data_IF_929866606270
#
_entry.id   IF_929866606270
#
_cell.length_a   1.000
_cell.length_b   1.000
_cell.length_c   1.000
_cell.angle_alpha   90.00
_cell.angle_beta   90.00
_cell.angle_gamma   90.00
#
_symmetry.space_group_name_H-M   'P 1'
#
loop_
_entity.id
_entity.type
_entity.pdbx_description
1 polymer ?
#
# COMPACT_ATOMS: atom_id res chain seq x y z
N UNK A 1 -7.92 -27.08 14.74
CA UNK A 1 -6.52 -26.01 14.93
C UNK A 1 -5.98 -25.60 13.82
N UNK A 2 -5.53 -24.92 14.01
CA UNK A 2 -4.45 -24.08 12.69
C UNK A 2 -3.94 -23.04 13.11
N UNK A 3 -2.33 -22.68 12.41
CA UNK A 3 -1.41 -21.91 12.74
C UNK A 3 -1.45 -20.65 11.75
N UNK A 4 -1.49 -19.62 13.00
CA UNK A 4 -1.55 -17.95 12.13
C UNK A 4 0.06 -17.76 11.29
N UNK A 5 -0.16 -17.02 9.99
CA UNK A 5 0.95 -17.14 9.04
C UNK A 5 2.11 -16.03 9.90
N UNK A 6 1.31 -15.36 10.40
CA UNK A 6 2.36 -13.88 11.37
C UNK A 6 2.57 -14.33 12.12
N UNK A 7 1.97 -14.46 13.31
CA UNK A 7 2.50 -14.88 14.91
C UNK A 7 2.57 -16.22 15.19
N UNK A 8 3.16 -16.98 14.11
CA UNK A 8 2.66 -18.35 14.44
C UNK A 8 2.24 -19.15 15.73
N UNK A 9 1.03 -18.42 16.07
CA UNK A 9 0.29 -19.00 17.23
C UNK A 9 -0.52 -20.49 16.75
N UNK A 10 -0.61 -20.95 17.51
CA UNK A 10 -1.96 -22.06 17.32
C UNK A 10 -3.27 -21.42 17.66
N UNK A 11 -4.24 -21.30 16.71
CA UNK A 11 -5.50 -20.48 17.20
C UNK A 11 -6.72 -22.20 16.32
N UNK A 12 -8.29 -21.44 16.74
CA UNK A 12 -9.50 -22.26 16.31
C UNK A 12 -9.48 -21.81 15.14
N UNK A 13 -9.57 -20.34 15.20
CA UNK A 13 -10.18 -19.56 13.82
C UNK A 13 -9.07 -18.83 13.06
N UNK A 14 -8.96 -18.99 11.71
CA UNK A 14 -8.36 -18.67 10.86
C UNK A 14 -8.97 -17.72 9.80
N UNK A 15 -8.43 -16.39 9.24
CA UNK A 15 -8.91 -15.26 8.39
C UNK A 15 -8.28 -15.92 6.84
N UNK A 16 -8.88 -16.15 6.04
CA UNK A 16 -7.68 -16.00 5.13
C UNK A 16 -7.20 -14.24 4.22
N UNK A 17 -6.36 -13.32 4.19
CA UNK A 17 -6.51 -12.08 3.38
C UNK A 17 -6.52 -12.79 1.90
N UNK A 18 -7.56 -11.55 1.35
CA UNK A 18 -7.84 -11.46 0.14
C UNK A 18 -7.00 -11.22 -1.12
N UNK A 19 -5.86 -10.37 -0.48
CA UNK A 19 -4.89 -9.96 -1.20
C UNK A 19 -3.11 -10.71 -1.24
N UNK A 20 -3.00 -11.66 0.40
CA UNK A 20 -1.76 -12.22 -0.18
C UNK A 20 -2.13 -14.04 0.32
N UNK A 21 -3.77 -14.58 0.32
CA UNK A 21 -3.87 -15.88 0.87
C UNK A 21 -2.99 -15.79 2.21
N UNK A 22 -2.92 -15.11 2.71
CA UNK A 22 -1.89 -15.53 4.08
C UNK A 22 -3.31 -16.20 5.39
N UNK A 23 -3.44 -17.19 5.86
CA UNK A 23 -3.78 -17.20 7.11
C UNK A 23 -3.84 -16.96 8.59
N UNK A 24 -4.62 -15.55 9.23
CA UNK A 24 -4.03 -15.06 9.94
C UNK A 24 -5.17 -15.25 11.11
N UNK A 25 -4.75 -15.26 12.22
CA UNK A 25 -5.13 -15.23 13.62
C UNK A 25 -6.38 -13.73 13.37
N UNK A 26 -7.27 -13.77 14.65
CA UNK A 26 -7.78 -12.17 14.49
C UNK A 26 -6.99 -11.07 15.15
N UNK A 27 -5.85 -11.56 15.56
CA UNK A 27 -4.98 -10.16 16.10
C UNK A 27 -4.11 -9.91 14.75
N UNK A 28 -3.88 -10.93 14.42
CA UNK A 28 -3.46 -10.14 12.71
C UNK A 28 -4.16 -10.15 11.71
N UNK A 29 -5.39 -9.55 11.80
CA UNK A 29 -6.41 -9.52 10.78
C UNK A 29 -6.79 -7.98 11.07
N UNK A 30 -7.02 -6.96 10.16
CA UNK A 30 -7.33 -5.86 10.29
C UNK A 30 -8.83 -5.80 9.65
N UNK A 31 -9.47 -5.90 10.68
CA UNK A 31 -11.23 -5.42 10.20
C UNK A 31 -11.93 -4.36 9.76
N UNK A 32 -11.15 -3.22 9.70
CA UNK A 32 -11.62 -2.54 9.00
C UNK A 32 -11.04 -2.15 7.47
N UNK A 33 -9.91 -2.82 6.95
CA UNK A 33 -9.31 -2.86 5.99
C UNK A 33 -9.77 -4.29 5.51
N UNK A 34 -10.25 -5.20 5.82
CA UNK A 34 -10.48 -6.77 5.36
C UNK A 34 -8.84 -7.28 5.10
N UNK A 35 -8.07 -6.80 5.63
CA UNK A 35 -7.18 -7.89 4.88
C UNK A 35 -5.77 -8.05 6.38
N UNK A 36 -5.16 -9.08 6.30
CA UNK A 36 -4.19 -9.45 6.90
C UNK A 36 -3.03 -8.01 7.25
N UNK A 37 -3.20 -7.92 8.83
CA UNK A 37 -1.63 -6.74 9.20
C UNK A 37 -0.67 -6.22 8.62
N UNK A 38 0.09 -7.21 7.84
CA UNK A 38 1.12 -7.18 6.58
C UNK A 38 0.50 -5.83 5.77
N UNK A 39 -0.19 -6.66 4.84
CA UNK A 39 -0.81 -5.61 3.76
C UNK A 39 -1.32 -4.73 4.20
N UNK A 40 -2.18 -4.52 5.21
CA UNK A 40 -2.45 -3.44 5.78
C UNK A 40 -1.55 -2.08 5.89
N UNK A 41 -0.73 -2.59 6.26
CA UNK A 41 1.13 -1.60 6.74
C UNK A 41 1.49 -1.04 5.57
N UNK A 42 1.37 -2.15 4.08
CA UNK A 42 1.97 -2.23 2.79
C UNK A 42 1.07 -1.74 1.88
N UNK A 43 -0.32 -1.03 2.53
CA UNK A 43 -1.26 -0.56 1.43
C UNK A 43 -0.65 1.22 0.74
N UNK A 44 -1.12 1.58 -0.72
CA UNK A 44 -0.69 2.61 -0.95
C UNK A 44 -1.91 3.36 -0.26
N UNK A 45 -1.28 4.86 -0.25
CA UNK A 45 -1.61 5.75 0.60
C UNK A 45 -1.83 6.70 0.07
N UNK A 46 -2.16 6.70 -1.40
CA UNK A 46 -3.52 7.52 -2.77
C UNK A 46 -4.74 6.97 -2.61
N UNK A 47 -4.39 5.04 -2.78
CA UNK A 47 -6.39 4.58 -3.05
C UNK A 47 -6.25 3.55 -1.73
N UNK A 48 -5.48 3.09 -1.10
CA UNK A 48 -5.62 2.63 0.30
C UNK A 48 -6.27 1.11 -0.31
N UNK A 49 -6.03 0.60 -1.70
CA UNK A 49 -6.69 -0.82 -2.03
C UNK A 49 -5.81 -1.30 -2.50
N UNK A 50 -4.40 -0.79 -3.33
CA UNK A 50 -3.91 -2.06 -4.33
C UNK A 50 -2.03 -1.83 -2.97
N UNK A 51 -1.08 -2.93 -3.42
CA UNK A 51 0.00 -3.27 -2.72
C UNK A 51 0.89 -1.96 -3.14
N UNK A 52 1.31 -1.49 -2.56
CA UNK A 52 3.03 -0.60 -2.74
C UNK A 52 3.78 -1.52 -3.22
N UNK A 53 4.46 -0.88 -4.27
CA UNK A 53 5.71 -0.84 -5.45
C UNK A 53 6.90 -0.31 -5.05
N UNK A 54 6.70 0.95 -4.36
CA UNK A 54 7.35 2.25 -4.71
C UNK A 54 7.29 3.02 -3.68
N UNK A 55 8.39 4.14 -2.69
CA UNK A 55 7.91 5.45 -2.57
C UNK A 55 7.93 6.34 -3.14
N UNK A 56 7.16 7.45 -3.01
CA UNK A 56 6.99 8.51 -4.14
C UNK A 56 8.07 9.14 -3.51
N UNK A 57 9.05 10.03 -4.32
CA UNK A 57 10.35 10.63 -4.10
C UNK A 57 10.09 12.07 -3.60
N UNK A 58 8.97 12.42 -4.08
CA UNK A 58 9.08 13.85 -3.00
C UNK A 58 8.59 13.94 -1.69
N UNK A 59 7.18 12.78 -1.50
CA UNK A 59 6.34 12.84 -0.09
C UNK A 59 6.26 11.91 0.75
N UNK A 60 7.43 10.67 0.07
CA UNK A 60 7.49 9.06 0.88
C UNK A 60 6.19 8.61 0.68
N UNK A 61 5.54 8.46 0.56
CA UNK A 61 4.32 7.69 0.70
C UNK A 61 4.34 6.35 -0.21
N UNK A 62 3.39 5.16 0.15
CA UNK A 62 4.12 4.62 -0.54
C UNK A 62 2.88 4.47 -1.46
N UNK A 63 3.21 4.07 -2.57
CA UNK A 63 2.29 4.25 -3.93
C UNK A 63 2.46 2.90 -4.67
N UNK A 64 1.25 2.14 -5.01
CA UNK A 64 1.37 1.26 -5.97
C UNK A 64 1.42 1.84 -7.61
N UNK A 65 1.13 0.84 -8.68
CA UNK A 65 1.69 0.40 -9.63
C UNK A 65 0.53 1.83 -10.59
N UNK A 66 -0.86 1.44 -9.94
CA UNK A 66 -1.72 2.40 -10.60
C UNK A 66 -1.95 4.01 -10.18
N UNK A 67 -1.13 4.06 -8.91
CA UNK A 67 -0.63 5.53 -8.60
C UNK A 67 0.61 6.34 -8.58
N UNK A 68 1.36 5.30 -9.63
CA UNK A 68 2.94 5.44 -9.33
C UNK A 68 2.82 6.23 -10.79
N UNK A 69 3.75 6.82 -10.86
CA UNK A 69 4.02 7.55 -11.97
C UNK A 69 5.99 7.33 -12.03
N UNK A 70 6.32 7.05 -13.15
CA UNK A 70 7.93 6.79 -13.54
C UNK A 70 8.13 7.90 -13.92
N UNK A 71 8.70 8.59 -13.41
CA UNK A 71 9.72 9.82 -13.60
C UNK A 71 11.31 9.85 -14.46
N UNK A 72 12.01 8.75 -14.08
CA UNK A 72 13.32 8.07 -14.46
C UNK A 72 13.18 6.89 -13.74
N UNK A 73 14.35 5.96 -14.36
CA UNK A 73 14.58 4.36 -14.70
C UNK A 73 14.66 4.39 -12.55
N UNK A 74 13.52 3.39 -12.40
CA UNK A 74 12.89 2.93 -10.84
C UNK A 74 12.65 4.46 -9.59
N UNK A 75 12.32 5.66 -10.25
CA UNK A 75 12.03 7.31 -9.52
C UNK A 75 10.60 7.22 -10.19
N UNK A 76 10.00 6.51 -8.72
CA UNK A 76 8.38 6.96 -9.01
C UNK A 76 8.26 8.27 -7.90
N UNK A 77 7.21 8.70 -8.67
CA UNK A 77 6.36 9.94 -7.87
C UNK A 77 4.55 9.37 -7.89
N UNK A 78 4.08 9.64 -6.82
CA UNK A 78 2.85 9.99 -6.93
C UNK A 78 1.89 10.69 -7.66
N UNK A 79 0.53 10.15 -8.42
CA UNK A 79 0.01 11.18 -9.02
C UNK A 79 -0.44 12.78 -8.92
N UNK A 80 -0.47 12.57 -7.12
CA UNK A 80 -0.90 14.29 -6.57
C UNK A 80 0.18 14.73 -6.75
N UNK A 81 1.78 14.46 -6.48
CA UNK A 81 2.44 15.37 -6.25
C UNK A 81 3.06 15.42 -8.05
N UNK A 82 3.11 14.41 -9.17
CA UNK A 82 3.20 14.72 -10.21
C UNK A 82 2.18 16.17 -10.84
N UNK A 83 0.53 16.28 -10.42
CA UNK A 83 -0.19 17.38 -10.98
C UNK A 83 0.73 18.19 -10.05
N UNK A 84 0.92 18.31 -8.83
CA UNK A 84 1.35 19.66 -8.44
C UNK A 84 2.32 20.26 -8.92
N UNK A 85 3.94 19.30 -8.97
CA UNK A 85 4.75 19.84 -9.55
C UNK A 85 4.47 20.48 -11.25
N UNK A 86 3.45 20.22 -11.87
CA UNK A 86 3.21 20.50 -13.41
C UNK A 86 2.20 22.04 -13.46
N UNK A 87 1.45 22.40 -12.07
CA UNK A 87 0.87 23.09 -11.27
C UNK A 87 1.86 24.74 -11.37
N UNK A 88 2.90 24.11 -11.21
CA UNK A 88 3.74 25.35 -10.38
C UNK A 88 4.56 25.69 -11.58
N UNK A 89 5.07 25.42 -12.31
CA UNK A 89 5.41 25.57 -13.72
C UNK A 89 4.24 26.25 -15.14
N UNK A 90 3.30 25.60 -14.80
CA UNK A 90 2.59 27.01 -15.53
C UNK A 90 2.31 27.89 -15.19
N UNK A 91 2.27 28.34 -13.82
CA UNK A 91 1.76 29.18 -13.20
C UNK A 91 3.29 30.57 -12.72
N UNK A 92 4.04 30.33 -13.75
CA UNK A 92 5.44 31.19 -14.00
C UNK A 92 5.57 31.40 -15.32
N UNK A 93 4.25 31.45 -15.81
CA UNK A 93 4.20 31.39 -17.80
C UNK A 93 3.47 32.63 -17.88
N UNK A 94 2.93 33.23 -17.30
CA UNK A 94 2.34 34.69 -17.26
C UNK A 94 3.01 35.89 -16.89
#
# INVERSE_FOLDING_TARGET
MGVCDICLNSVNTLYVCPLCGRKVCELDFDKEKDVCACCADTLCRICGKNLSIALCENCERQICEDCAIEVSEHIYFCKECFQSSRKYKLSQSE
#
